data_IF_082816223421
#
_entry.id   IF_082816223421
#
_cell.length_a   1.000
_cell.length_b   1.000
_cell.length_c   1.000
_cell.angle_alpha   90.00
_cell.angle_beta   90.00
_cell.angle_gamma   90.00
#
_symmetry.space_group_name_H-M   'P 1'
#
loop_
_entity.id
_entity.type
_entity.pdbx_description
1 polymer ?
#
# COMPACT_ATOMS: atom_id res chain seq x y z
N UNK A 1 19.67 -9.61 -31.07
CA UNK A 1 20.13 -8.86 -29.93
C UNK A 1 19.68 -7.58 -29.91
N UNK A 2 19.51 -6.48 -30.76
CA UNK A 2 18.65 -4.99 -30.10
C UNK A 2 17.76 -5.28 -30.12
N UNK A 3 16.83 -6.48 -30.63
CA UNK A 3 15.25 -6.19 -30.40
C UNK A 3 15.03 -6.89 -28.86
N UNK A 4 16.17 -7.66 -28.26
CA UNK A 4 15.81 -8.27 -26.77
C UNK A 4 16.19 -6.71 -26.05
N UNK A 5 17.35 -5.95 -26.17
CA UNK A 5 17.68 -4.83 -25.41
C UNK A 5 16.38 -3.42 -25.56
N UNK A 6 15.69 -3.33 -27.02
CA UNK A 6 14.48 -2.77 -26.89
C UNK A 6 13.47 -3.26 -26.45
N UNK A 7 13.34 -4.33 -26.18
CA UNK A 7 12.13 -5.37 -25.43
C UNK A 7 12.15 -4.91 -23.53
N UNK A 8 13.74 -5.44 -23.19
CA UNK A 8 14.15 -4.74 -21.73
C UNK A 8 13.95 -3.85 -21.15
N UNK A 9 14.52 -3.03 -22.36
CA UNK A 9 14.04 -1.50 -22.05
C UNK A 9 12.56 -0.92 -22.09
N UNK A 10 11.84 -1.77 -22.48
CA UNK A 10 10.36 -1.06 -22.57
C UNK A 10 9.83 -1.65 -21.03
N UNK A 11 10.39 -2.89 -20.84
CA UNK A 11 9.78 -3.60 -19.70
C UNK A 11 10.57 -2.63 -18.04
N UNK A 12 11.66 -2.10 -18.37
CA UNK A 12 12.08 -1.55 -17.19
C UNK A 12 11.50 0.48 -17.29
N UNK A 13 11.03 0.57 -18.19
CA UNK A 13 10.30 1.55 -18.48
C UNK A 13 8.91 1.37 -17.24
N UNK A 14 8.59 0.45 -17.70
CA UNK A 14 7.03 0.13 -16.72
C UNK A 14 7.08 -0.24 -15.55
N UNK A 15 8.24 -0.75 -15.19
CA UNK A 15 8.62 -1.41 -13.98
C UNK A 15 9.60 0.40 -13.22
N UNK A 16 9.68 0.92 -13.80
CA UNK A 16 9.74 2.22 -13.13
C UNK A 16 8.67 3.44 -12.71
N UNK A 17 8.03 3.01 -13.87
CA UNK A 17 6.76 3.66 -13.36
C UNK A 17 5.26 2.79 -12.60
N UNK A 18 5.78 1.62 -12.08
CA UNK A 18 4.97 0.53 -11.23
C UNK A 18 4.83 1.11 -9.73
N UNK A 19 3.84 1.45 -9.04
CA UNK A 19 4.03 1.78 -7.73
C UNK A 19 3.79 0.43 -6.98
N UNK A 20 3.69 0.40 -6.02
CA UNK A 20 3.30 -0.84 -4.85
C UNK A 20 2.56 -0.49 -4.22
N UNK A 21 1.45 -1.34 -4.01
CA UNK A 21 0.32 -1.58 -2.65
C UNK A 21 0.68 -2.03 -1.93
N UNK A 22 0.02 -1.59 -0.95
CA UNK A 22 0.52 -2.31 0.60
C UNK A 22 -0.87 -2.46 1.08
N UNK A 23 -1.65 -3.85 0.88
CA UNK A 23 -2.90 -4.05 1.40
C UNK A 23 -2.87 -4.69 2.63
N UNK A 24 -3.38 -4.33 4.01
CA UNK A 24 -3.25 -4.79 5.19
C UNK A 24 -4.30 -4.61 5.63
N UNK A 25 -5.17 -5.90 5.25
CA UNK A 25 -6.18 -6.65 6.81
C UNK A 25 -5.85 -6.95 7.92
N UNK A 26 -6.71 -5.65 8.65
CA UNK A 26 -6.50 -6.40 10.29
C UNK A 26 -7.79 -6.58 11.08
N UNK A 27 -7.52 -7.46 11.71
CA UNK A 27 -8.87 -7.25 13.10
C UNK A 27 -8.52 -7.04 14.61
N UNK A 28 -8.11 -5.94 14.59
CA UNK A 28 -8.53 -5.51 15.94
C UNK A 28 -8.86 -6.23 17.06
N UNK A 29 -8.71 -6.57 17.91
CA UNK A 29 -9.52 -7.13 19.06
C UNK A 29 -10.67 -6.72 19.85
N UNK A 30 -11.47 -6.55 20.34
CA UNK A 30 -13.10 -5.93 20.53
C UNK A 30 -12.56 -4.74 20.99
N UNK A 31 -11.68 -4.92 21.97
CA UNK A 31 -11.62 -3.72 23.24
C UNK A 31 -10.46 -2.55 22.46
N UNK A 32 -9.92 -2.87 21.32
CA UNK A 32 -8.39 -2.69 21.06
C UNK A 32 -8.07 -1.59 19.78
N UNK A 33 -10.10 -1.90 19.09
CA UNK A 33 -9.73 -0.76 18.21
C UNK A 33 -9.20 0.87 18.08
N UNK A 34 -9.92 1.45 19.00
CA UNK A 34 -9.44 2.82 19.22
C UNK A 34 -7.82 2.70 19.31
N UNK A 35 -7.25 1.72 20.08
CA UNK A 35 -5.47 1.95 20.66
C UNK A 35 -4.91 1.52 19.40
N UNK A 36 -5.83 0.99 17.98
CA UNK A 36 -4.82 0.92 16.78
C UNK A 36 -4.88 1.54 15.77
N UNK A 37 -5.95 2.62 16.18
CA UNK A 37 -6.23 3.95 15.23
C UNK A 37 -5.16 5.02 15.64
N UNK A 38 -5.19 5.01 17.46
CA UNK A 38 -4.07 5.72 18.01
C UNK A 38 -2.68 5.45 17.38
N UNK A 39 -2.38 4.42 17.30
CA UNK A 39 -1.34 3.80 17.08
C UNK A 39 -0.93 4.50 15.24
N UNK A 40 -1.64 3.99 14.54
CA UNK A 40 -1.54 4.66 13.37
C UNK A 40 -1.64 5.65 13.13
N UNK A 41 -2.22 6.91 13.72
CA UNK A 41 -2.31 8.08 13.81
C UNK A 41 -0.67 8.67 14.34
N UNK A 42 -0.54 8.52 15.06
CA UNK A 42 1.25 8.30 16.00
C UNK A 42 1.99 8.18 14.92
N UNK A 43 2.11 6.98 14.07
CA UNK A 43 2.95 6.31 12.46
C UNK A 43 2.56 7.48 11.67
N UNK A 44 1.60 8.02 11.51
CA UNK A 44 1.25 8.63 10.34
C UNK A 44 2.47 9.69 9.90
N UNK A 45 2.95 10.41 10.71
CA UNK A 45 3.93 11.76 10.58
C UNK A 45 5.02 11.11 9.64
N UNK A 46 5.42 9.70 10.70
CA UNK A 46 6.51 9.31 10.31
C UNK A 46 6.61 8.46 8.71
N UNK A 47 5.62 7.96 8.72
CA UNK A 47 5.22 7.40 7.30
C UNK A 47 5.10 8.57 5.95
N UNK A 48 4.51 9.56 6.42
CA UNK A 48 5.00 10.46 5.56
C UNK A 48 6.30 11.17 4.94
N UNK A 49 7.26 10.69 5.91
CA UNK A 49 8.65 11.34 5.88
C UNK A 49 9.44 10.18 4.59
N UNK A 50 9.08 8.94 5.16
CA UNK A 50 9.78 7.91 3.90
C UNK A 50 9.47 8.17 2.70
N UNK A 51 11.13 8.79 2.12
CA UNK A 51 11.07 8.99 0.48
C UNK A 51 10.21 7.70 -0.58
N UNK A 52 9.70 8.17 -0.98
CA UNK A 52 8.66 7.00 -2.12
C UNK A 52 7.56 6.66 -1.64
N UNK A 53 7.41 7.23 -0.06
CA UNK A 53 5.90 7.27 0.25
C UNK A 53 4.49 8.07 -0.83
N UNK A 54 3.66 7.46 -1.12
CA UNK A 54 2.67 8.44 -1.87
C UNK A 54 1.61 8.25 -1.12
N UNK A 55 0.56 7.48 -0.56
CA UNK A 55 -0.57 8.03 0.24
C UNK A 55 -1.11 6.22 1.16
N UNK A 56 -1.79 6.97 2.17
CA UNK A 56 -2.38 5.78 3.13
C UNK A 56 -3.87 6.78 3.61
N UNK A 57 -5.04 4.96 3.21
CA UNK A 57 -6.14 5.47 3.88
C UNK A 57 -6.60 4.31 4.32
N UNK A 58 -7.71 4.41 5.66
CA UNK A 58 -8.05 3.38 6.16
C UNK A 58 -9.58 2.88 5.89
N UNK A 59 -10.02 1.79 5.69
CA UNK A 59 -11.95 1.64 5.30
C UNK A 59 -12.33 0.58 6.64
N UNK A 60 -12.95 0.98 6.85
CA UNK A 60 -14.04 -0.18 7.51
C UNK A 60 -14.54 -1.00 6.37
N UNK A 61 -14.91 -2.35 6.64
CA UNK A 61 -15.49 -3.85 5.94
C UNK A 61 -17.38 -3.50 6.04
N UNK A 62 -17.84 -3.21 5.11
CA UNK A 62 -19.11 -3.55 5.15
C UNK A 62 -19.72 -4.45 5.47
N UNK A 63 -19.29 -5.46 5.00
CA UNK A 63 -19.51 -7.01 4.98
C UNK A 63 -19.13 -7.82 6.60
N UNK A 64 -17.96 -8.02 7.27
CA UNK A 64 -17.35 -8.12 8.31
C UNK A 64 -17.42 -7.14 9.44
N UNK A 65 -18.02 -7.01 10.61
CA UNK A 65 -17.67 -6.54 11.44
C UNK A 65 -16.12 -6.57 12.12
N UNK A 66 -15.78 -4.98 12.46
CA UNK A 66 -14.53 -5.17 13.31
C UNK A 66 -13.13 -5.35 12.04
N UNK A 67 -13.84 -5.69 10.81
CA UNK A 67 -12.43 -5.77 9.92
C UNK A 67 -11.95 -4.56 8.93
N UNK A 68 -11.15 -4.10 9.24
CA UNK A 68 -10.42 -2.77 8.95
C UNK A 68 -9.42 -3.15 7.50
N UNK A 69 -9.45 -2.26 6.61
CA UNK A 69 -8.33 -2.56 5.53
C UNK A 69 -7.58 -1.17 5.58
N UNK A 70 -5.95 -1.38 5.89
CA UNK A 70 -5.06 0.19 5.58
C UNK A 70 -4.48 -0.56 4.45
N UNK A 71 -4.73 0.43 3.28
CA UNK A 71 -4.30 0.48 1.89
C UNK A 71 -3.29 1.48 1.62
N UNK A 72 -2.15 1.31 0.96
CA UNK A 72 -0.69 2.33 1.38
C UNK A 72 -0.50 1.80 0.19
N UNK A 73 0.17 3.30 -0.24
CA UNK A 73 1.08 3.12 -1.61
C UNK A 73 2.30 3.64 -1.81
N UNK A 74 3.59 3.15 -1.87
CA UNK A 74 4.82 3.50 -2.45
C UNK A 74 5.15 3.43 -3.58
N UNK A 75 6.16 4.41 -4.18
CA UNK A 75 6.98 4.37 -5.13
C UNK A 75 7.94 3.27 -5.85
N UNK A 76 8.14 2.30 -4.75
CA UNK A 76 8.58 0.88 -5.24
C UNK A 76 9.43 0.36 -3.78
N UNK A 77 9.52 -0.85 -3.93
CA UNK A 77 9.80 -1.48 -2.74
C UNK A 77 11.18 -1.18 -2.09
N UNK A 78 11.86 -0.22 -2.35
CA UNK A 78 12.60 0.32 -1.76
C UNK A 78 12.36 0.90 -0.25
N UNK A 79 11.18 2.14 -0.62
CA UNK A 79 10.25 2.61 0.32
C UNK A 79 9.80 1.60 1.10
N UNK A 80 8.62 0.40 0.61
CA UNK A 80 8.32 -0.37 1.36
C UNK A 80 9.12 -0.60 2.84
N UNK A 81 10.72 -1.33 2.33
CA UNK A 81 11.20 -2.00 2.99
C UNK A 81 11.82 -0.66 3.99
N UNK A 82 11.93 0.46 3.70
CA UNK A 82 12.05 1.32 4.51
C UNK A 82 11.33 1.70 6.12
N UNK A 83 10.16 1.59 5.02
CA UNK A 83 8.60 1.68 6.65
C UNK A 83 8.54 0.70 6.96
N UNK A 84 8.59 -0.66 6.27
CA UNK A 84 8.82 -1.65 7.45
C UNK A 84 10.12 -1.64 8.84
N UNK A 85 10.89 -0.93 8.15
CA UNK A 85 12.11 -0.95 9.17
C UNK A 85 11.73 -0.11 10.42
N UNK A 86 11.33 1.17 10.17
CA UNK A 86 10.57 2.04 10.90
C UNK A 86 9.65 1.72 11.48
N UNK A 87 8.64 1.04 11.03
CA UNK A 87 7.40 0.08 11.78
C UNK A 87 7.44 -0.65 12.89
N UNK A 88 8.34 -1.48 12.43
CA UNK A 88 9.22 -2.63 13.17
C UNK A 88 9.57 -2.18 14.54
N UNK A 89 10.67 -1.37 14.52
CA UNK A 89 10.75 -0.25 15.27
C UNK A 89 10.19 0.43 16.32
N UNK A 90 8.95 0.74 15.72
CA UNK A 90 7.88 1.38 16.36
C UNK A 90 7.89 0.56 17.60
N UNK A 91 6.52 -0.64 16.79
CA UNK A 91 6.37 -1.85 17.53
C UNK A 91 6.78 -2.01 18.33
N UNK A 92 7.97 -2.33 18.37
CA UNK A 92 8.73 -3.22 18.99
C UNK A 92 8.82 -1.70 20.67
N UNK A 93 9.43 -0.91 20.17
CA UNK A 93 8.98 0.40 21.57
C UNK A 93 7.59 0.81 21.79
N UNK A 94 6.58 0.04 21.39
CA UNK A 94 4.90 0.41 21.78
C UNK A 94 4.95 -1.17 21.76
N UNK A 95 5.27 -1.64 23.60
CA UNK A 95 5.10 -3.20 24.10
C UNK A 95 3.81 -3.18 24.23
N UNK A 96 3.18 -4.65 23.74
CA UNK A 96 2.10 -5.31 23.75
C UNK A 96 1.50 -5.21 22.62
N UNK A 97 2.45 -4.99 21.60
CA UNK A 97 1.36 -5.25 19.63
C UNK A 97 0.49 -6.05 19.61
N UNK A 98 1.10 -7.12 19.96
CA UNK A 98 0.31 -8.84 19.76
C UNK A 98 -1.18 -9.01 20.54
N UNK A 99 -0.82 -7.46 21.60
CA UNK A 99 -2.71 -7.56 22.36
C UNK A 99 -3.54 -6.79 21.64
N UNK A 100 -3.16 -6.16 20.72
CA UNK A 100 -3.84 -5.22 19.85
C UNK A 100 -4.65 -5.93 18.75
N UNK A 101 -3.80 -7.29 17.73
CA UNK A 101 -4.37 -7.59 16.96
C UNK A 101 -5.09 -9.07 17.09
N UNK A 102 -6.23 -9.62 16.72
CA UNK A 102 -6.87 -10.95 16.99
C UNK A 102 -6.39 -11.32 15.54
N UNK A 103 -6.28 -10.74 14.57
CA UNK A 103 -5.64 -11.27 13.28
C UNK A 103 -5.33 -10.17 12.36
N UNK A 104 -4.39 -10.51 11.38
CA UNK A 104 -3.89 -9.65 10.26
C UNK A 104 -3.52 -10.30 8.84
N UNK A 105 -3.75 -9.93 7.65
CA UNK A 105 -3.20 -10.32 6.43
C UNK A 105 -2.47 -9.34 6.00
N UNK A 106 -1.51 -9.51 4.94
CA UNK A 106 -0.65 -8.50 4.55
C UNK A 106 -0.37 -9.03 3.34
N UNK A 107 -0.67 -8.49 2.29
CA UNK A 107 -0.05 -7.77 1.14
C UNK A 107 0.64 -7.17 0.15
N UNK A 108 1.53 -7.34 -0.47
CA UNK A 108 2.39 -6.31 -1.13
C UNK A 108 2.41 -6.74 -2.56
N UNK A 109 1.65 -6.16 -3.17
CA UNK A 109 1.16 -6.06 -4.73
C UNK A 109 1.61 -4.49 -5.66
N UNK A 110 2.27 -5.48 -6.84
CA UNK A 110 2.70 -4.38 -8.05
C UNK A 110 1.87 -4.05 -8.83
N UNK A 111 1.06 -2.40 -8.51
CA UNK A 111 0.10 -1.81 -9.52
C UNK A 111 0.54 -1.83 -11.04
N UNK A 112 -0.08 -3.05 -11.99
CA UNK A 112 0.13 -3.20 -13.09
C UNK A 112 -0.25 -1.95 -13.65
N UNK A 113 -1.73 -1.41 -13.32
CA UNK A 113 -2.01 -0.29 -14.31
C UNK A 113 -3.23 0.92 -13.28
N UNK A 114 -3.30 2.03 -13.51
CA UNK A 114 -3.51 3.16 -12.62
C UNK A 114 -4.28 4.16 -13.69
N UNK A 115 -5.50 3.97 -13.97
CA UNK A 115 -6.27 5.14 -14.22
C UNK A 115 -7.77 5.45 -13.65
N UNK A 116 -8.14 6.24 -14.11
CA UNK A 116 -9.10 7.38 -13.50
C UNK A 116 -10.38 7.42 -14.60
N UNK A 117 -11.33 8.55 -14.12
CA UNK A 117 -12.32 8.68 -14.99
C UNK A 117 -12.01 9.49 -16.02
N UNK A 118 -10.66 10.45 -15.20
CA UNK A 118 -10.13 11.78 -15.75
C UNK A 118 -8.92 11.14 -16.49
N UNK A 119 -8.58 10.49 -15.63
CA UNK A 119 -6.85 10.51 -16.19
C UNK A 119 -6.63 8.64 -16.96
N UNK A 120 -6.68 8.71 -17.94
CA UNK A 120 -7.23 7.64 -18.55
C UNK A 120 -5.72 7.16 -19.48
N UNK A 121 -4.57 7.55 -19.08
CA UNK A 121 -3.13 7.56 -19.24
C UNK A 121 -2.71 5.77 -19.69
N UNK A 122 -3.08 5.14 -18.71
CA UNK A 122 -2.71 3.60 -18.65
C UNK A 122 -4.20 2.65 -18.57
N UNK A 123 -5.18 3.37 -18.95
CA UNK A 123 -6.32 2.55 -19.57
C UNK A 123 -6.33 1.60 -20.54
N UNK A 124 -7.01 0.04 -20.23
CA UNK A 124 -6.50 -0.46 -21.75
C UNK A 124 -7.50 -0.02 -22.93
N UNK A 125 -6.57 -0.83 -23.93
CA UNK A 125 -7.15 0.05 -25.08
C UNK A 125 -8.25 0.27 -25.41
N UNK A 126 -9.37 -0.99 -25.42
CA UNK A 126 -10.83 -1.40 -25.67
C UNK A 126 -11.22 0.05 -24.61
N UNK A 127 -11.00 0.11 -23.64
CA UNK A 127 -11.64 0.92 -22.61
C UNK A 127 -11.54 2.73 -23.22
N UNK A 128 -9.98 3.03 -23.88
CA UNK A 128 -10.38 4.11 -23.83
C UNK A 128 -10.82 4.13 -25.49
N UNK A 129 -10.91 3.23 -26.53
CA UNK A 129 -11.77 3.57 -27.60
C UNK A 129 -13.10 3.81 -27.49
N UNK A 130 -13.87 3.37 -26.00
CA UNK A 130 -14.98 2.93 -25.71
C UNK A 130 -15.41 4.59 -24.61
N UNK A 131 -14.50 5.00 -24.39
CA UNK A 131 -14.71 5.89 -23.09
C UNK A 131 -13.54 6.91 -23.47
N UNK A 132 -12.57 6.82 -24.32
CA UNK A 132 -11.43 8.09 -24.31
C UNK A 132 -10.42 7.78 -23.08
#
# INVERSE_FOLDING_TARGET
>A
MQKEKTTQTRWRVKRESSMIAVIFEVWPKPDKKQKYLDLAATLRPILERIDGFISIERFESLTEPGKILSLSFFRDEAAVAAWRNVEKHRRAQASGRTEIFANYRLRVASVIRDYSMHDRNQAPVDSQARYG
#
